data_IF_752812281466
#
_entry.id   IF_752812281466
#
_cell.length_a   1.000
_cell.length_b   1.000
_cell.length_c   1.000
_cell.angle_alpha   90.00
_cell.angle_beta   90.00
_cell.angle_gamma   90.00
#
_symmetry.space_group_name_H-M   'P 1'
#
loop_
_entity.id
_entity.type
_entity.pdbx_description
1 polymer ?
#
# COMPACT_ATOMS: atom_id res chain seq x y z
N UNK A 1 61.78 24.57 51.20
CA UNK A 1 61.78 23.23 50.96
C UNK A 1 60.87 23.04 49.41
N UNK A 2 61.43 22.75 48.15
CA UNK A 2 62.63 22.52 47.60
C UNK A 2 62.33 21.18 47.41
N UNK A 3 62.63 20.96 45.97
CA UNK A 3 62.78 19.50 45.33
C UNK A 3 62.50 18.47 45.32
N UNK A 4 61.83 18.01 44.31
CA UNK A 4 62.08 16.97 43.07
C UNK A 4 62.40 15.96 43.26
N UNK A 5 61.91 15.31 42.60
CA UNK A 5 62.07 13.65 42.06
C UNK A 5 60.99 13.42 41.08
N UNK A 6 61.58 13.58 39.49
CA UNK A 6 60.93 12.72 38.55
C UNK A 6 61.93 11.20 38.86
N UNK A 7 61.33 10.09 37.70
CA UNK A 7 62.69 9.61 37.08
C UNK A 7 61.78 9.33 35.67
N UNK A 8 62.35 9.61 34.58
CA UNK A 8 61.94 9.43 33.04
C UNK A 8 62.17 8.16 32.56
N UNK A 9 61.58 7.29 31.47
CA UNK A 9 62.41 6.87 30.68
C UNK A 9 60.80 5.86 30.27
N UNK A 10 60.65 6.56 28.95
CA UNK A 10 60.97 5.94 27.72
C UNK A 10 60.49 4.96 26.73
N UNK A 11 59.79 5.12 25.87
CA UNK A 11 59.42 4.19 24.13
C UNK A 11 58.57 2.82 24.20
N UNK A 12 57.58 3.20 23.82
CA UNK A 12 57.56 3.03 22.59
C UNK A 12 55.96 2.96 22.05
N UNK A 13 55.83 3.77 20.70
CA UNK A 13 54.33 3.83 20.08
C UNK A 13 53.92 2.71 18.99
N UNK A 14 53.22 1.81 19.21
CA UNK A 14 52.25 1.25 18.78
C UNK A 14 51.11 1.81 17.64
N UNK A 15 51.44 1.88 16.40
CA UNK A 15 50.97 2.35 15.12
C UNK A 15 49.33 1.48 16.05
N UNK A 16 48.17 2.35 16.04
CA UNK A 16 46.88 2.43 16.00
C UNK A 16 46.83 2.51 13.99
N UNK A 17 46.37 1.33 13.66
CA UNK A 17 45.54 1.58 11.85
C UNK A 17 44.41 2.25 12.14
N UNK A 18 44.55 3.09 11.35
CA UNK A 18 43.45 3.96 10.62
C UNK A 18 42.25 3.02 10.28
N UNK A 19 41.31 3.06 11.01
CA UNK A 19 40.15 2.19 10.38
C UNK A 19 39.25 3.06 9.54
N UNK A 20 39.46 2.55 8.15
CA UNK A 20 38.41 3.73 7.33
C UNK A 20 37.40 3.51 7.13
N UNK A 21 36.70 4.02 7.23
CA UNK A 21 35.10 4.37 7.70
C UNK A 21 34.34 4.42 6.36
N UNK A 22 34.04 3.16 5.51
CA UNK A 22 33.34 3.24 4.32
C UNK A 22 32.07 3.75 4.01
N UNK A 23 32.09 4.80 3.94
CA UNK A 23 30.64 5.78 3.76
C UNK A 23 29.55 5.05 2.18
N UNK A 24 28.92 4.07 2.97
CA UNK A 24 27.91 3.37 2.00
C UNK A 24 26.52 3.43 2.27
N UNK A 25 26.14 4.89 2.23
CA UNK A 25 25.04 4.94 2.22
C UNK A 25 24.66 5.10 0.89
N UNK A 26 24.40 3.93 0.16
CA UNK A 26 23.60 3.37 -1.00
C UNK A 26 21.80 3.83 -0.47
N UNK A 27 21.59 5.00 -0.55
CA UNK A 27 19.17 4.77 -0.24
C UNK A 27 18.95 3.66 -1.36
N UNK A 28 19.05 2.65 -1.22
CA UNK A 28 18.23 1.54 -1.59
C UNK A 28 16.81 2.40 -1.37
N UNK A 29 16.22 2.81 -2.71
CA UNK A 29 14.85 2.95 -2.44
C UNK A 29 13.76 1.99 -1.91
N UNK A 30 13.11 1.74 -1.00
CA UNK A 30 12.53 0.70 -0.78
C UNK A 30 12.12 -0.15 -2.28
N UNK A 31 12.18 -1.05 -2.36
CA UNK A 31 10.89 -1.74 -3.50
C UNK A 31 9.97 -1.76 -3.30
N UNK A 32 9.07 -1.07 -3.62
CA UNK A 32 7.83 -0.84 -2.90
C UNK A 32 6.81 -2.11 -3.87
N UNK A 33 6.07 -3.14 -2.86
CA UNK A 33 5.14 -4.40 -3.46
C UNK A 33 4.43 -3.88 -4.15
N UNK A 34 4.22 -4.93 -5.13
CA UNK A 34 2.88 -4.60 -6.14
C UNK A 34 1.73 -4.18 -5.51
N UNK A 35 0.89 -3.46 -5.89
CA UNK A 35 -0.05 -3.24 -5.44
C UNK A 35 -1.51 -3.45 -6.56
N UNK A 36 -2.62 -3.77 -6.52
CA UNK A 36 -3.71 -3.99 -7.29
C UNK A 36 -4.54 -2.38 -7.06
N UNK A 37 -4.77 -2.15 -7.77
CA UNK A 37 -5.59 -0.75 -8.30
C UNK A 37 -6.58 -0.95 -9.38
N UNK A 38 -7.67 0.03 -9.25
CA UNK A 38 -8.91 0.20 -10.52
C UNK A 38 -8.07 1.24 -11.08
N UNK A 39 -8.80 1.45 -12.60
CA UNK A 39 -8.43 2.69 -13.13
C UNK A 39 -9.74 2.66 -14.44
N UNK A 40 -10.12 3.26 -14.44
CA UNK A 40 -11.44 3.82 -15.47
C UNK A 40 -10.81 4.36 -17.21
N UNK A 41 -11.24 3.58 -18.19
CA UNK A 41 -10.33 3.88 -19.44
C UNK A 41 -11.57 3.59 -20.31
N UNK A 42 -11.89 4.96 -21.33
CA UNK A 42 -13.18 4.84 -22.28
C UNK A 42 -14.94 4.52 -21.26
N UNK A 43 -14.96 4.54 -20.01
CA UNK A 43 -16.03 4.22 -19.42
C UNK A 43 -16.11 2.86 -18.75
N UNK A 44 -14.94 1.90 -19.03
CA UNK A 44 -14.59 0.93 -18.07
C UNK A 44 -13.73 1.23 -17.18
N UNK A 45 -13.75 0.37 -16.57
CA UNK A 45 -13.20 0.25 -14.93
C UNK A 45 -12.64 -1.21 -15.14
N UNK A 46 -11.25 -1.33 -14.60
CA UNK A 46 -10.26 -2.44 -15.38
C UNK A 46 -9.20 -2.39 -13.89
N UNK A 47 -9.43 -3.79 -13.68
CA UNK A 47 -8.08 -3.99 -12.42
C UNK A 47 -6.60 -4.05 -13.07
N UNK A 48 -5.51 -3.76 -12.37
CA UNK A 48 -4.18 -3.65 -12.74
C UNK A 48 -3.44 -3.91 -11.30
N UNK A 49 -2.30 -4.58 -11.59
CA UNK A 49 -1.15 -5.27 -10.60
C UNK A 49 0.05 -4.60 -10.69
N UNK A 50 0.83 -4.88 -9.97
CA UNK A 50 2.09 -3.71 -9.96
C UNK A 50 2.43 -2.45 -9.19
N UNK A 51 3.15 -2.03 -9.69
CA UNK A 51 3.37 -0.44 -9.65
C UNK A 51 2.98 0.71 -10.92
N UNK A 52 2.13 1.83 -10.51
CA UNK A 52 1.17 2.58 -11.11
C UNK A 52 2.70 2.83 -12.95
N UNK A 53 3.58 3.45 -12.10
CA UNK A 53 4.67 3.87 -13.48
C UNK A 53 5.70 2.91 -14.02
N UNK A 54 5.29 1.40 -13.39
CA UNK A 54 5.90 0.45 -14.37
C UNK A 54 5.06 -0.57 -15.11
N UNK A 55 5.31 -1.04 -16.26
CA UNK A 55 4.33 -2.28 -16.65
C UNK A 55 3.76 -2.75 -16.06
N UNK A 56 2.50 -3.41 -16.35
CA UNK A 56 1.63 -3.38 -15.21
C UNK A 56 1.91 -5.69 -15.00
N UNK A 57 1.54 -5.84 -14.22
CA UNK A 57 2.05 -7.31 -13.88
C UNK A 57 0.96 -8.34 -15.04
N UNK A 58 1.21 -9.61 -14.25
CA UNK A 58 -0.24 -10.50 -15.21
C UNK A 58 -1.01 -10.52 -14.00
N UNK A 59 -2.41 -10.33 -14.07
CA UNK A 59 -3.81 -10.78 -13.29
C UNK A 59 -4.21 -12.15 -13.46
N UNK A 60 -3.43 -12.29 -14.06
CA UNK A 60 -3.49 -14.62 -14.00
C UNK A 60 -2.88 -15.02 -13.19
N UNK A 61 -2.14 -13.75 -12.26
CA UNK A 61 -1.58 -14.53 -11.27
C UNK A 61 -2.16 -14.65 -9.59
N UNK A 62 -3.44 -13.77 -9.89
CA UNK A 62 -4.11 -13.76 -8.78
C UNK A 62 -5.03 -14.72 -8.67
N UNK A 63 -5.50 -15.39 -7.80
CA UNK A 63 -6.21 -16.03 -7.52
C UNK A 63 -7.97 -15.75 -6.63
N UNK A 64 -9.06 -15.98 -6.84
CA UNK A 64 -10.20 -15.88 -6.36
C UNK A 64 -10.79 -14.00 -6.85
N UNK A 65 -10.18 -13.93 -8.25
CA UNK A 65 -10.80 -12.27 -8.36
C UNK A 65 -12.46 -12.25 -8.50
N UNK A 66 -12.88 -11.26 -7.44
CA UNK A 66 -14.05 -10.81 -7.14
C UNK A 66 -14.51 -9.28 -7.14
N UNK A 67 -15.59 -8.68 -7.58
CA UNK A 67 -16.18 -7.42 -7.58
C UNK A 67 -17.07 -7.09 -6.27
N UNK A 68 -17.56 -6.09 -6.04
CA UNK A 68 -18.62 -5.91 -5.60
C UNK A 68 -19.79 -5.24 -6.28
N UNK A 69 -20.78 -5.62 -6.42
CA UNK A 69 -21.79 -5.23 -6.81
C UNK A 69 -23.18 -4.79 -6.32
N UNK A 70 -24.27 -4.56 -6.81
CA UNK A 70 -25.19 -4.01 -6.01
C UNK A 70 -25.31 -4.39 -4.03
N UNK A 71 -25.73 -3.68 -2.89
CA UNK A 71 -25.92 -4.43 -1.34
C UNK A 71 -25.03 -4.89 -1.34
N UNK A 72 -23.69 -4.49 -1.90
CA UNK A 72 -22.56 -4.90 -1.33
C UNK A 72 -21.87 -6.79 -1.40
N UNK A 73 -23.04 -7.28 -2.57
CA UNK A 73 -22.97 -8.77 -2.40
C UNK A 73 -21.55 -8.65 -3.52
N UNK A 74 -20.87 -9.51 -3.47
CA UNK A 74 -19.54 -9.92 -4.09
C UNK A 74 -19.51 -11.20 -4.59
N UNK A 75 -19.31 -10.78 -6.02
CA UNK A 75 -19.37 -11.85 -7.33
C UNK A 75 -18.29 -11.86 -7.71
N UNK A 76 -18.00 -13.14 -8.51
CA UNK A 76 -16.54 -13.83 -9.20
C UNK A 76 -16.59 -12.67 -10.25
N UNK A 77 -15.19 -11.83 -10.74
CA UNK A 77 -15.29 -11.16 -11.62
C UNK A 77 -14.89 -11.86 -12.68
N UNK A 78 -15.19 -11.33 -14.09
CA UNK A 78 -15.09 -11.76 -15.24
C UNK A 78 -13.66 -12.12 -15.73
N UNK A 79 -13.39 -13.11 -16.31
CA UNK A 79 -11.70 -12.98 -16.78
C UNK A 79 -11.35 -12.29 -17.89
N UNK A 80 -9.65 -11.98 -17.74
CA UNK A 80 -8.63 -10.97 -17.98
C UNK A 80 -9.74 -10.11 -19.11
N UNK A 81 -9.63 -8.82 -19.51
CA UNK A 81 -9.02 -7.62 -18.54
C UNK A 81 -9.64 -7.62 -17.19
N UNK A 82 -10.27 -8.78 -16.46
CA UNK A 82 -11.15 -8.28 -15.23
C UNK A 82 -11.79 -7.19 -15.21
N UNK A 83 -12.94 -6.81 -16.42
CA UNK A 83 -13.37 -5.64 -16.38
C UNK A 83 -14.09 -5.60 -15.46
N UNK A 84 -14.81 -4.52 -14.32
CA UNK A 84 -15.98 -4.56 -13.54
C UNK A 84 -17.54 -4.14 -14.58
N UNK A 85 -18.23 -5.07 -14.07
CA UNK A 85 -19.65 -5.08 -14.31
C UNK A 85 -20.19 -3.72 -14.11
N UNK A 86 -20.64 -2.91 -14.92
CA UNK A 86 -21.55 -1.72 -14.69
C UNK A 86 -23.32 -2.39 -14.38
N UNK A 87 -23.29 -3.03 -13.39
CA UNK A 87 -24.88 -3.46 -13.64
C UNK A 87 -26.11 -2.21 -12.99
N UNK A 88 -26.74 -2.63 -13.44
CA UNK A 88 -28.06 -1.75 -12.71
C UNK A 88 -27.97 -1.88 -10.98
N UNK A 89 -28.31 -0.18 -10.59
CA UNK A 89 -27.71 -0.27 -9.18
C UNK A 89 -26.13 -0.74 -8.55
N UNK A 90 -25.40 -0.46 -9.59
CA UNK A 90 -24.11 -0.90 -9.24
C UNK A 90 -24.00 0.58 -8.12
N UNK A 91 -22.86 -0.16 -6.91
CA UNK A 91 -22.15 1.02 -6.26
C UNK A 91 -21.87 2.20 -7.01
N UNK A 92 -21.70 3.42 -6.27
CA UNK A 92 -21.17 4.49 -6.56
C UNK A 92 -19.77 4.39 -7.13
N UNK A 93 -19.03 3.72 -5.87
CA UNK A 93 -17.45 3.59 -5.88
C UNK A 93 -17.67 1.95 -6.59
N UNK A 94 -16.72 1.55 -7.59
CA UNK A 94 -16.34 0.27 -8.00
C UNK A 94 -14.76 -0.31 -7.28
N UNK A 95 -15.58 -1.93 -6.38
CA UNK A 95 -14.17 -2.28 -5.64
C UNK A 95 -14.08 -3.70 -6.14
N UNK A 96 -12.91 -4.38 -6.19
CA UNK A 96 -12.26 -5.49 -6.31
C UNK A 96 -11.46 -5.69 -5.47
N UNK A 97 -11.71 -7.07 -5.64
CA UNK A 97 -10.31 -8.14 -4.64
C UNK A 97 -9.92 -9.47 -5.24
N UNK A 98 -9.19 -9.48 -4.77
CA UNK A 98 -7.78 -11.17 -5.10
C UNK A 98 -7.03 -11.12 -4.23
N UNK A 99 -6.75 -12.40 -4.20
CA UNK A 99 -5.18 -12.74 -3.63
C UNK A 99 -4.04 -13.25 -4.48
N UNK A 100 -3.31 -13.31 -3.66
CA UNK A 100 -2.23 -14.19 -4.32
C UNK A 100 -0.68 -14.64 -3.01
N UNK A 101 -0.58 -15.63 -3.23
CA UNK A 101 0.42 -16.66 -2.65
C UNK A 101 2.05 -16.45 -2.73
N UNK A 102 2.62 -15.48 -2.48
CA UNK A 102 3.98 -15.30 -2.95
C UNK A 102 4.89 -16.63 -2.22
N UNK A 103 6.10 -16.86 -3.68
CA UNK A 103 6.78 -17.82 -3.44
C UNK A 103 7.67 -17.63 -1.97
N UNK A 104 7.61 -16.56 -1.42
CA UNK A 104 8.12 -16.39 -0.09
C UNK A 104 7.06 -16.65 1.03
N UNK A 105 6.19 -17.28 0.64
CA UNK A 105 5.24 -17.80 1.48
C UNK A 105 4.16 -16.96 2.26
N UNK A 106 4.08 -16.13 1.70
CA UNK A 106 3.38 -14.95 2.22
C UNK A 106 1.99 -14.73 1.41
N UNK A 107 0.89 -14.74 1.97
CA UNK A 107 -0.55 -14.71 1.58
C UNK A 107 -0.68 -12.96 1.29
N UNK A 108 -1.00 -12.73 0.18
CA UNK A 108 -1.23 -11.51 0.58
C UNK A 108 -2.83 -11.48 -0.42
N UNK A 109 -3.88 -10.75 0.49
CA UNK A 109 -4.95 -10.13 0.07
C UNK A 109 -4.91 -9.00 -0.77
N UNK A 110 -5.42 -8.09 -1.82
CA UNK A 110 -5.46 -7.28 -2.22
C UNK A 110 -7.06 -6.72 -2.48
N UNK A 111 -7.20 -5.47 -2.12
CA UNK A 111 -8.37 -4.79 -2.46
C UNK A 111 -8.39 -3.68 -2.51
N UNK A 112 -8.89 -3.68 -3.47
CA UNK A 112 -9.15 -2.16 -4.19
C UNK A 112 -10.28 -1.33 -4.39
N UNK A 113 -10.37 0.13 -4.45
CA UNK A 113 -11.65 0.40 -4.54
C UNK A 113 -11.15 1.77 -6.05
N UNK A 114 -12.27 2.18 -6.64
CA UNK A 114 -12.32 3.45 -7.19
C UNK A 114 -13.57 4.43 -7.19
N UNK A 115 -13.09 5.57 -6.98
CA UNK A 115 -13.97 6.74 -6.32
C UNK A 115 -14.08 6.88 -5.26
N UNK A 116 -14.58 8.06 -4.77
CA UNK A 116 -14.79 8.40 -3.26
C UNK A 116 -16.34 9.10 -3.18
N UNK A 117 -16.83 8.55 -3.56
CA UNK A 117 -18.64 8.80 -3.20
C UNK A 117 -19.21 8.77 -2.05
N UNK A 118 -18.68 6.91 -1.53
CA UNK A 118 -19.73 6.43 -0.27
C UNK A 118 -18.16 6.54 0.49
N UNK A 119 -18.84 6.77 1.92
CA UNK A 119 -18.11 6.71 3.08
C UNK A 119 -18.25 5.28 3.65
N UNK A 120 -18.93 4.76 3.35
CA UNK A 120 -18.71 3.48 4.10
C UNK A 120 -17.64 2.29 3.45
N UNK A 121 -16.71 1.72 4.32
CA UNK A 121 -16.33 0.25 4.33
C UNK A 121 -17.05 -1.23 3.68
N UNK A 122 -16.53 -1.80 2.14
CA UNK A 122 -17.11 -2.53 2.39
C UNK A 122 -15.99 -4.01 2.58
N UNK A 123 -14.55 -3.87 1.76
CA UNK A 123 -13.80 -4.84 1.93
C UNK A 123 -13.27 -4.37 3.49
N UNK A 124 -12.46 -5.80 3.68
CA UNK A 124 -12.01 -5.51 4.99
C UNK A 124 -11.10 -5.38 5.62
N UNK A 125 -9.95 -4.56 4.28
CA UNK A 125 -9.07 -3.34 4.55
C UNK A 125 -9.71 -2.36 3.61
N UNK A 126 -9.86 -1.14 3.54
CA UNK A 126 -10.14 -0.21 3.05
C UNK A 126 -10.31 1.58 3.31
N UNK A 127 -9.57 2.16 2.52
CA UNK A 127 -9.65 3.27 2.97
C UNK A 127 -10.77 4.15 1.70
N UNK A 128 -11.21 4.70 3.00
CA UNK A 128 -12.70 5.57 2.57
C UNK A 128 -12.50 6.96 2.88
N UNK A 129 -13.52 7.70 2.25
CA UNK A 129 -13.16 9.31 2.46
C UNK A 129 -14.16 9.62 3.66
N UNK A 130 -13.71 10.60 4.51
CA UNK A 130 -14.71 10.69 5.76
C UNK A 130 -16.29 11.56 5.14
N UNK A 131 -15.74 11.92 4.02
CA UNK A 131 -17.51 12.72 3.62
C UNK A 131 -17.01 12.56 2.09
N UNK A 132 -18.14 12.59 1.41
CA UNK A 132 -18.40 12.16 0.07
C UNK A 132 -17.89 12.83 -0.99
N UNK A 133 -16.33 12.94 -1.54
CA UNK A 133 -15.84 13.42 -2.51
C UNK A 133 -14.88 13.96 -1.87
N UNK A 134 -14.31 13.99 -0.40
CA UNK A 134 -13.44 14.61 0.47
C UNK A 134 -11.85 14.28 0.19
N UNK A 135 -11.27 15.06 0.83
CA UNK A 135 -10.06 14.44 0.85
C UNK A 135 -9.76 14.35 2.35
N UNK A 136 -10.34 13.82 2.85
CA UNK A 136 -9.76 13.40 4.36
C UNK A 136 -10.47 12.00 4.56
N UNK A 137 -9.99 11.11 4.73
CA UNK A 137 -9.75 9.54 4.60
C UNK A 137 -9.40 8.80 6.02
N UNK A 138 -10.46 7.52 6.17
CA UNK A 138 -9.96 7.10 7.33
C UNK A 138 -9.87 5.53 6.72
N UNK A 139 -8.56 5.18 7.27
CA UNK A 139 -8.55 3.63 7.45
C UNK A 139 -9.29 2.73 7.78
N UNK A 140 -9.85 2.04 7.36
CA UNK A 140 -11.16 0.39 8.02
C UNK A 140 -10.79 -0.55 8.05
N UNK A 141 -10.52 -1.30 8.98
CA UNK A 141 -10.30 -2.87 9.13
C UNK A 141 -11.22 -3.24 9.61
N UNK A 142 -11.66 -4.42 9.52
CA UNK A 142 -12.99 -5.05 9.28
C UNK A 142 -14.47 -4.39 9.59
N UNK A 143 -14.21 -3.25 9.46
CA UNK A 143 -15.93 -2.19 9.79
C UNK A 143 -15.54 -1.56 10.58
N UNK A 144 -14.10 -1.60 11.24
CA UNK A 144 -13.68 -0.69 12.55
C UNK A 144 -12.37 0.43 11.91
N UNK A 145 -12.46 1.51 12.35
CA UNK A 145 -11.07 2.65 12.11
C UNK A 145 -9.99 1.96 13.14
N UNK A 146 -9.10 2.49 12.06
CA UNK A 146 -7.61 2.33 12.59
C UNK A 146 -6.47 3.15 11.98
N UNK A 147 -5.59 3.39 12.58
CA UNK A 147 -4.34 3.95 12.12
C UNK A 147 -3.70 2.92 11.00
N UNK A 148 -3.19 3.64 9.50
CA UNK A 148 -2.31 3.23 8.80
C UNK A 148 -1.41 3.53 9.38
N UNK A 149 0.06 3.28 9.17
CA UNK A 149 1.26 3.57 9.74
C UNK A 149 1.93 4.64 8.62
N UNK A 150 1.59 4.32 7.42
CA UNK A 150 1.59 5.47 6.26
C UNK A 150 0.34 4.93 5.62
N UNK A 151 0.48 6.27 4.59
CA UNK A 151 0.03 6.23 3.34
C UNK A 151 0.79 6.57 1.87
N UNK A 152 1.12 5.69 1.00
CA UNK A 152 2.06 6.14 0.12
C UNK A 152 0.76 6.57 -1.07
N UNK A 153 1.28 7.57 -2.26
CA UNK A 153 0.20 8.15 -3.07
C UNK A 153 1.28 8.58 -4.57
N UNK A 154 0.54 7.64 -5.16
CA UNK A 154 1.54 7.75 -6.51
C UNK A 154 0.19 8.52 -7.22
N UNK A 155 1.18 8.94 -8.05
CA UNK A 155 -0.18 9.75 -9.79
C UNK A 155 0.29 9.11 -10.91
N UNK A 156 -0.77 9.08 -11.44
CA UNK A 156 -0.12 8.88 -13.25
C UNK A 156 0.83 9.75 -14.06
N UNK A 157 0.64 10.93 -13.55
CA UNK A 157 2.22 12.31 -14.07
C UNK A 157 3.70 11.52 -13.09
N UNK A 158 4.06 10.73 -12.55
CA UNK A 158 5.08 10.20 -12.50
C UNK A 158 5.32 11.34 -10.61
N UNK A 159 4.57 11.82 -10.21
CA UNK A 159 4.41 12.19 -8.87
C UNK A 159 4.57 11.36 -7.60
N UNK A 160 5.13 11.35 -6.59
CA UNK A 160 4.98 10.21 -5.71
C UNK A 160 4.79 11.13 -4.15
N UNK A 161 4.39 10.73 -2.93
CA UNK A 161 4.64 10.96 -1.76
C UNK A 161 3.94 9.65 -0.57
N UNK A 162 4.47 10.32 0.37
CA UNK A 162 4.47 9.71 2.01
C UNK A 162 4.11 10.72 2.78
N UNK A 163 2.34 9.55 3.22
CA UNK A 163 1.40 10.72 4.16
C UNK A 163 1.61 10.06 5.68
N UNK A 164 1.98 10.71 6.68
CA UNK A 164 1.44 9.93 7.72
C UNK A 164 -0.08 10.57 8.43
N UNK A 165 -0.54 9.57 8.52
CA UNK A 165 -1.57 9.74 9.86
C UNK A 165 -1.54 11.09 10.93
N UNK A 166 -2.60 11.62 11.31
CA UNK A 166 -2.76 12.80 11.97
C UNK A 166 -3.27 11.73 13.18
N UNK A 167 -3.10 12.87 14.44
CA UNK A 167 -3.49 11.98 15.51
C UNK A 167 -4.36 11.14 15.81
N UNK A 168 -5.81 11.55 15.15
CA UNK A 168 -6.79 10.76 15.31
C UNK A 168 -7.32 9.34 14.42
N UNK A 169 -5.95 9.25 13.69
CA UNK A 169 -5.73 8.31 12.77
C UNK A 169 -5.90 8.56 11.10
N UNK A 170 -6.70 9.41 10.79
CA UNK A 170 -7.07 10.35 9.25
C UNK A 170 -5.89 10.67 8.88
N UNK A 171 -6.05 10.30 7.29
CA UNK A 171 -5.33 10.99 6.58
C UNK A 171 -5.99 12.04 5.69
N UNK A 172 -4.94 13.00 5.34
CA UNK A 172 -5.73 14.26 4.12
C UNK A 172 -4.68 14.47 3.20
N UNK A 173 -5.42 14.41 2.02
CA UNK A 173 -4.62 14.68 0.80
C UNK A 173 -5.57 15.57 0.02
N UNK A 174 -4.99 16.91 -0.59
CA UNK A 174 -5.44 17.63 -1.50
C UNK A 174 -4.96 17.73 -3.04
N UNK A 175 -5.06 16.87 -3.93
CA UNK A 175 -5.00 16.59 -5.30
C UNK A 175 -4.53 18.14 -6.28
N UNK A 176 -3.52 18.46 -6.31
CA UNK A 176 -3.21 19.69 -7.11
C UNK A 176 -3.31 19.63 -8.77
N UNK A 177 -3.06 18.48 -9.45
CA UNK A 177 -2.97 18.46 -10.92
C UNK A 177 -3.55 17.44 -11.19
N UNK A 178 -4.20 17.44 -12.20
CA UNK A 178 -5.59 16.37 -13.25
C UNK A 178 -4.60 15.36 -13.36
N UNK A 179 -4.83 14.08 -13.13
CA UNK A 179 -3.98 12.92 -13.16
C UNK A 179 -5.20 11.62 -12.76
N UNK A 180 -4.58 10.14 -12.59
CA UNK A 180 -5.17 9.10 -11.83
C UNK A 180 -4.07 9.55 -10.52
N UNK A 181 -5.26 9.25 -9.26
CA UNK A 181 -4.14 9.21 -8.09
C UNK A 181 -4.28 7.85 -7.39
N UNK A 182 -3.57 7.20 -7.22
CA UNK A 182 -3.62 6.04 -6.48
C UNK A 182 -2.98 6.03 -4.88
N UNK A 183 -3.77 6.01 -3.84
CA UNK A 183 -3.41 6.08 -2.38
C UNK A 183 -3.24 4.31 -1.81
N UNK A 184 -2.06 4.04 -1.36
CA UNK A 184 -2.20 2.59 -1.06
C UNK A 184 -1.68 2.32 0.46
N UNK A 185 -2.00 1.35 1.09
CA UNK A 185 -1.57 1.36 2.39
C UNK A 185 -1.87 -0.25 2.85
N UNK A 186 -0.32 -0.99 3.09
CA UNK A 186 0.03 -2.34 3.51
C UNK A 186 0.06 -2.27 4.88
N UNK A 187 -1.09 -3.31 5.14
CA UNK A 187 -0.80 -4.03 6.88
C UNK A 187 -0.68 -5.21 7.21
N UNK A 188 0.20 -5.68 7.87
CA UNK A 188 0.59 -6.97 8.41
C UNK A 188 0.28 -7.41 9.25
N UNK A 189 -0.97 -8.87 9.29
CA UNK A 189 -1.42 -9.64 10.71
C UNK A 189 0.02 -10.19 11.64
N UNK A 190 -0.50 -9.73 12.50
CA UNK A 190 0.76 -9.89 13.63
C UNK A 190 -0.24 -11.50 13.89
N UNK A 191 -0.02 -12.71 13.70
CA UNK A 191 -0.56 -13.66 14.65
C UNK A 191 -1.38 -14.15 14.11
N UNK A 192 -1.34 -13.67 12.43
CA UNK A 192 -2.65 -13.77 11.95
C UNK A 192 -2.33 -15.39 10.86
N UNK A 193 -2.60 -16.63 10.97
CA UNK A 193 -1.90 -17.80 10.92
C UNK A 193 -3.50 -18.21 9.72
N UNK A 194 -3.28 -18.05 8.42
CA UNK A 194 -5.15 -18.48 8.00
C UNK A 194 -4.51 -19.76 6.78
N UNK A 195 -5.83 -20.34 7.10
CA UNK A 195 -5.84 -21.57 5.97
C UNK A 195 -6.53 -20.82 4.51
N UNK A 196 -6.03 -21.31 3.65
CA UNK A 196 -6.39 -21.23 2.21
C UNK A 196 -6.73 -22.56 1.52
N UNK A 197 -7.58 -22.96 1.12
CA UNK A 197 -7.64 -24.73 0.85
C UNK A 197 -7.20 -25.48 1.65
N UNK A 198 -6.12 -26.01 1.30
CA UNK A 198 -5.32 -27.16 2.43
C UNK A 198 -3.64 -26.27 2.69
N UNK A 199 -3.14 -25.69 2.20
CA UNK A 199 -2.25 -24.76 2.33
C UNK A 199 -2.61 -23.51 3.91
N UNK A 200 -1.62 -23.90 4.84
CA UNK A 200 -1.80 -22.85 5.44
C UNK A 200 -0.76 -21.63 5.32
N UNK A 201 -0.96 -20.37 5.98
CA UNK A 201 0.40 -19.44 5.16
C UNK A 201 0.69 -18.75 6.83
N UNK A 202 1.30 -18.59 7.98
CA UNK A 202 1.69 -17.74 8.84
C UNK A 202 1.68 -16.65 9.29
N UNK A 203 2.12 -15.73 7.71
CA UNK A 203 2.17 -14.35 7.50
C UNK A 203 1.21 -13.84 6.44
N UNK A 204 0.26 -12.96 6.50
CA UNK A 204 -0.91 -12.32 6.21
C UNK A 204 -0.33 -10.88 5.57
N UNK A 205 -0.46 -10.37 4.70
CA UNK A 205 -0.62 -8.95 4.28
C UNK A 205 -1.98 -8.57 3.64
N UNK A 206 -2.79 -7.22 3.99
CA UNK A 206 -3.41 -6.54 3.58
C UNK A 206 -2.94 -5.51 2.77
N UNK A 207 -3.31 -5.60 1.36
CA UNK A 207 -2.66 -4.28 0.89
C UNK A 207 -4.07 -3.43 0.19
N UNK A 208 -4.36 -2.25 0.57
CA UNK A 208 -5.68 -1.66 0.23
C UNK A 208 -5.18 -0.43 -0.69
N UNK A 209 -6.20 -0.04 -1.56
CA UNK A 209 -6.25 1.19 -2.54
C UNK A 209 -6.96 1.41 -2.62
N UNK A 210 -6.87 2.87 -2.74
CA UNK A 210 -8.26 3.95 -3.02
C UNK A 210 -8.21 4.71 -4.41
N UNK A 211 -8.38 4.55 -5.80
CA UNK A 211 -7.65 5.23 -7.14
C UNK A 211 -9.07 6.38 -6.85
N UNK A 212 -8.85 7.73 -7.63
CA UNK A 212 -9.56 8.20 -8.23
C UNK A 212 -8.98 9.49 -9.38
N UNK A 213 -9.67 9.79 -10.14
CA UNK A 213 -9.17 10.71 -11.33
C UNK A 213 -10.01 11.93 -10.86
N UNK A 214 -8.82 13.01 -11.20
CA UNK A 214 -9.09 14.85 -11.22
C UNK A 214 -8.98 15.03 -12.72
N UNK A 215 -10.14 15.43 -13.06
CA UNK A 215 -10.26 16.14 -14.68
C UNK A 215 -9.44 17.01 -15.10
N UNK A 216 -9.25 16.88 -16.27
CA UNK A 216 -8.36 17.96 -16.88
C UNK A 216 -8.88 19.15 -16.71
#
# INVERSE_FOLDING_TARGET
>A
MSQTTSPSTLFRPLLAAALAVSASVGAALPAQADYLWLQTENGQTRAQVGELHKTPGQLSELSEPRQVVAEGKTVPASADPYVLAKEEGAPADQRFAATRAGSDGVLTYYQARFGRHETRAVHDLELVPTTPQGNTYQLMFKGRPVAASQVNVDTSEGWRRVLAPAKDGTVSFTPSFPGLYVMEVTARVNNGSVKLGDKQYDEVRHTATLSFEVPQ
#
